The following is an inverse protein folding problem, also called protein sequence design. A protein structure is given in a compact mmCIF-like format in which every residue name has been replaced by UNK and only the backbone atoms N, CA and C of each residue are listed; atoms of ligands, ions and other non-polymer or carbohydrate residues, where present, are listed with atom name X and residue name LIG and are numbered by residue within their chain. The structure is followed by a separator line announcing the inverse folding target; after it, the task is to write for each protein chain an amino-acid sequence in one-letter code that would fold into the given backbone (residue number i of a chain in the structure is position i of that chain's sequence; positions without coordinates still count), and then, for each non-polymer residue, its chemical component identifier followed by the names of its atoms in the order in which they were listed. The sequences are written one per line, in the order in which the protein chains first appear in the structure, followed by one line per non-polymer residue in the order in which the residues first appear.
data_IF_160301753254
#
_entry.id   IF_160301753254
#
_cell.length_a   1.000
_cell.length_b   1.000
_cell.length_c   1.000
_cell.angle_alpha   90.00
_cell.angle_beta   90.00
_cell.angle_gamma   90.00
#
_symmetry.space_group_name_H-M   'P 1'
#
loop_
_entity.id
_entity.type
_entity.pdbx_description
1 polymer ?
#
# COMPACT_ATOMS: atom_id res chain seq x y z
N UNK A 1 -0.60 -6.65 -11.96
CA UNK A 1 -0.29 -7.88 -11.49
C UNK A 1 1.42 -7.93 -10.97
N UNK A 2 2.14 -8.12 -9.68
CA UNK A 2 3.15 -8.90 -9.39
C UNK A 2 3.60 -10.25 -9.30
N UNK A 3 4.04 -10.74 -10.64
CA UNK A 3 4.24 -12.30 -10.67
C UNK A 3 5.70 -12.27 -11.44
N UNK A 4 6.76 -11.09 -10.87
CA UNK A 4 7.95 -11.78 -11.44
C UNK A 4 8.76 -10.85 -10.27
N UNK A 5 10.20 -11.12 -9.96
CA UNK A 5 11.19 -10.79 -9.07
C UNK A 5 12.39 -10.00 -10.10
N UNK A 6 12.91 -8.68 -10.23
CA UNK A 6 13.94 -8.60 -10.78
C UNK A 6 15.60 -8.13 -10.07
N UNK A 7 16.38 -8.92 -10.27
CA UNK A 7 17.43 -8.42 -9.77
C UNK A 7 18.86 -7.86 -10.73
N UNK A 8 19.54 -7.04 -10.24
CA UNK A 8 20.53 -6.88 -11.49
C UNK A 8 22.15 -7.45 -10.77
N UNK A 9 22.75 -8.60 -10.99
CA UNK A 9 24.13 -9.09 -10.57
C UNK A 9 24.97 -9.09 -11.58
N UNK A 10 25.97 -8.81 -11.39
CA UNK A 10 27.32 -8.43 -12.36
C UNK A 10 27.04 -7.81 -13.36
N UNK A 11 25.93 -6.67 -13.84
CA UNK A 11 25.96 -6.21 -14.41
C UNK A 11 25.01 -7.00 -15.89
N UNK A 12 23.95 -7.87 -15.01
CA UNK A 12 23.34 -8.45 -16.41
C UNK A 12 21.83 -8.67 -15.47
N UNK A 13 20.94 -8.45 -15.97
CA UNK A 13 19.65 -8.24 -15.43
C UNK A 13 19.16 -10.20 -15.50
N UNK A 14 18.50 -10.22 -13.88
CA UNK A 14 18.36 -11.59 -13.80
C UNK A 14 16.72 -11.44 -13.42
N UNK A 15 15.63 -12.26 -14.26
CA UNK A 15 14.09 -11.68 -13.94
C UNK A 15 13.66 -13.36 -13.32
N UNK A 16 13.08 -13.57 -12.19
CA UNK A 16 12.95 -15.08 -11.36
C UNK A 16 11.12 -14.80 -11.28
N UNK A 17 11.11 -15.83 -10.27
CA UNK A 17 9.77 -16.14 -10.02
C UNK A 17 9.73 -15.25 -8.95
N UNK A 18 8.66 -14.68 -7.81
CA UNK A 18 8.70 -14.41 -6.70
C UNK A 18 8.52 -15.25 -5.53
N UNK A 19 9.80 -14.71 -4.71
CA UNK A 19 10.33 -16.00 -3.15
C UNK A 19 9.45 -17.33 -2.70
N UNK A 20 8.01 -16.25 -2.83
CA UNK A 20 7.06 -16.77 -1.82
C UNK A 20 5.61 -16.54 -2.54
N UNK A 21 4.84 -17.60 -2.33
CA UNK A 21 3.54 -17.60 -3.58
C UNK A 21 2.49 -16.47 -3.20
N UNK A 22 2.69 -15.47 -1.77
CA UNK A 22 1.99 -14.94 -1.26
C UNK A 22 2.53 -13.24 -1.74
N UNK A 23 3.75 -13.25 -2.42
CA UNK A 23 4.48 -12.68 -3.33
C UNK A 23 4.13 -12.35 -4.77
N UNK A 24 3.30 -13.56 -5.15
CA UNK A 24 2.54 -13.12 -6.48
C UNK A 24 1.32 -12.76 -6.41
N UNK A 25 0.90 -11.27 -6.25
CA UNK A 25 -0.46 -10.99 -6.62
C UNK A 25 -0.98 -9.93 -7.22
N UNK A 26 -2.31 -9.27 -7.14
CA UNK A 26 -2.40 -8.66 -8.03
C UNK A 26 -3.27 -7.03 -7.44
N UNK A 27 -2.30 -6.04 -7.05
CA UNK A 27 -2.76 -4.98 -6.56
C UNK A 27 -3.54 -3.96 -7.31
N UNK A 28 -5.08 -3.37 -7.52
CA UNK A 28 -5.41 -2.33 -8.30
C UNK A 28 -4.72 -0.67 -7.42
N UNK A 29 -4.52 -0.43 -8.90
CA UNK A 29 -3.94 1.21 -8.71
C UNK A 29 -4.92 2.14 -8.47
N UNK A 30 -4.72 3.39 -7.93
CA UNK A 30 -5.56 4.12 -7.91
C UNK A 30 -5.64 4.84 -9.49
N UNK A 31 -6.44 5.46 -9.92
CA UNK A 31 -6.63 6.23 -10.88
C UNK A 31 -5.70 6.87 -11.56
N UNK A 32 -5.51 8.11 -10.46
CA UNK A 32 -4.60 8.84 -10.76
C UNK A 32 -3.72 8.51 -11.43
N UNK A 33 -2.66 7.45 -10.85
CA UNK A 33 -2.00 6.65 -10.70
C UNK A 33 -1.49 6.14 -12.08
N UNK A 34 -2.62 5.50 -12.16
CA UNK A 34 -2.74 4.82 -13.67
C UNK A 34 -2.65 5.69 -15.15
N UNK A 35 -2.99 6.62 -14.51
CA UNK A 35 -3.24 8.26 -15.84
C UNK A 35 -1.93 8.59 -15.77
N UNK A 36 -1.20 8.99 -14.96
CA UNK A 36 0.35 9.35 -14.91
C UNK A 36 1.46 8.02 -15.41
N UNK A 37 1.03 6.94 -15.03
CA UNK A 37 1.65 5.69 -15.59
C UNK A 37 1.68 5.78 -16.88
N UNK A 38 0.44 5.95 -17.55
CA UNK A 38 -0.44 6.43 -19.17
C UNK A 38 0.51 7.45 -19.60
N UNK A 39 0.75 8.54 -19.05
CA UNK A 39 1.49 9.41 -19.89
C UNK A 39 2.85 9.51 -20.15
N UNK A 40 3.43 8.89 -18.72
CA UNK A 40 4.56 8.45 -18.66
C UNK A 40 5.18 7.16 -20.20
N UNK A 41 4.47 6.74 -19.93
CA UNK A 41 4.56 5.42 -21.41
C UNK A 41 4.18 6.11 -22.41
N UNK A 42 3.93 7.23 -22.63
CA UNK A 42 3.48 7.80 -23.75
C UNK A 42 5.02 8.52 -24.23
N UNK A 43 5.94 9.50 -23.60
CA UNK A 43 6.92 9.40 -23.71
C UNK A 43 8.25 8.83 -23.61
N UNK A 44 7.79 7.42 -23.54
CA UNK A 44 8.69 6.28 -23.81
C UNK A 44 8.65 6.06 -25.35
N UNK A 45 10.08 6.31 -26.19
CA UNK A 45 10.23 5.89 -27.32
C UNK A 45 10.46 4.05 -27.69
N UNK A 46 9.55 3.50 -28.66
CA UNK A 46 9.38 2.40 -29.31
C UNK A 46 9.59 1.22 -27.44
N UNK A 47 8.46 1.34 -26.90
CA UNK A 47 8.35 0.32 -25.84
C UNK A 47 8.01 -0.27 -26.13
N UNK A 48 8.49 -1.90 -26.36
CA UNK A 48 7.56 -3.42 -25.90
C UNK A 48 6.99 -3.55 -25.25
N UNK A 49 6.10 -4.17 -25.33
CA UNK A 49 5.28 -5.42 -23.87
C UNK A 49 6.17 -5.92 -22.77
N UNK A 50 7.29 -5.91 -23.42
CA UNK A 50 8.38 -6.93 -22.23
C UNK A 50 9.73 -6.10 -21.92
N UNK A 51 9.69 -4.69 -22.34
CA UNK A 51 10.86 -3.90 -21.99
C UNK A 51 9.96 -3.31 -20.77
N UNK A 52 11.19 -2.97 -20.12
CA UNK A 52 11.44 -2.69 -18.59
C UNK A 52 11.00 -0.77 -19.10
N UNK A 53 9.78 -0.60 -17.97
CA UNK A 53 9.53 0.77 -18.06
C UNK A 53 10.24 1.75 -17.25
N UNK A 54 10.94 1.41 -16.03
CA UNK A 54 12.06 2.17 -15.55
C UNK A 54 13.71 1.76 -15.84
N UNK A 55 13.75 2.22 -16.75
CA UNK A 55 15.50 1.46 -16.82
C UNK A 55 16.70 2.31 -16.07
N UNK A 56 16.69 2.48 -14.48
CA UNK A 56 17.26 2.97 -13.42
C UNK A 56 17.92 2.15 -13.39
N UNK A 57 18.96 2.63 -12.03
CA UNK A 57 19.49 1.93 -11.70
C UNK A 57 19.53 2.15 -9.71
N UNK A 58 20.03 1.01 -9.17
CA UNK A 58 19.50 1.30 -7.84
C UNK A 58 20.31 2.78 -7.12
N UNK A 59 21.29 2.91 -7.77
CA UNK A 59 22.25 4.34 -7.29
C UNK A 59 21.60 5.67 -7.65
N UNK A 60 20.80 5.45 -9.09
CA UNK A 60 19.87 6.15 -9.53
C UNK A 60 19.12 7.09 -8.72
N UNK A 61 18.09 5.86 -8.16
CA UNK A 61 16.97 6.11 -7.42
C UNK A 61 17.46 6.69 -5.94
N UNK A 62 18.77 6.61 -5.37
CA UNK A 62 19.22 6.41 -3.83
C UNK A 62 19.79 8.29 -4.34
N UNK A 63 20.26 8.30 -5.26
CA UNK A 63 20.67 10.04 -5.55
C UNK A 63 19.06 11.04 -5.80
N UNK A 64 18.49 10.35 -6.46
CA UNK A 64 17.07 11.17 -6.59
C UNK A 64 16.13 11.25 -5.66
N UNK A 65 16.37 10.05 -4.21
CA UNK A 65 15.84 9.95 -2.60
C UNK A 65 16.67 11.49 -2.24
N UNK A 66 17.55 11.37 -2.02
CA UNK A 66 18.73 12.50 -1.51
C UNK A 66 18.56 13.81 -2.37
N UNK A 67 18.41 14.01 -3.67
CA UNK A 67 18.46 15.22 -4.18
C UNK A 67 16.56 16.05 -3.60
N UNK A 68 15.87 14.75 -3.65
CA UNK A 68 14.26 14.94 -3.53
C UNK A 68 13.84 15.29 -1.87
N UNK A 69 14.28 14.94 -0.75
CA UNK A 69 14.45 14.61 0.84
C UNK A 69 15.05 16.44 1.21
N UNK A 70 16.45 16.89 0.48
CA UNK A 70 17.00 18.15 0.49
C UNK A 70 15.86 19.07 -0.05
N UNK A 71 15.71 18.53 -1.33
CA UNK A 71 14.72 20.05 -1.78
C UNK A 71 13.17 20.36 -1.36
N UNK A 72 12.70 19.18 -0.29
CA UNK A 72 11.43 19.51 0.00
C UNK A 72 11.49 19.43 1.83
N UNK A 73 12.81 19.67 1.83
CA UNK A 73 13.63 20.14 3.43
C UNK A 73 13.50 18.60 5.11
N UNK A 74 12.95 17.49 3.93
CA UNK A 74 12.56 16.52 5.48
C UNK A 74 13.87 16.03 5.37
N UNK A 75 13.50 15.01 6.34
CA UNK A 75 14.50 13.97 6.82
C UNK A 75 14.85 12.48 5.75
N UNK A 76 15.50 12.66 5.13
CA UNK A 76 16.02 11.38 3.88
C UNK A 76 15.76 9.64 4.84
N UNK A 77 15.11 9.07 4.16
CA UNK A 77 14.72 7.71 4.40
C UNK A 77 14.97 6.77 3.32
N UNK A 78 15.40 5.28 3.72
CA UNK A 78 15.71 4.45 2.85
C UNK A 78 14.67 4.38 1.46
N UNK A 79 14.99 4.01 0.75
CA UNK A 79 13.77 3.46 -0.51
C UNK A 79 12.89 2.31 -0.12
N UNK A 80 13.46 1.75 1.27
CA UNK A 80 12.30 0.67 1.64
C UNK A 80 11.31 1.05 2.47
N UNK A 81 11.93 2.12 3.10
CA UNK A 81 10.76 2.79 4.04
C UNK A 81 9.71 3.39 3.64
N UNK A 82 9.91 3.39 1.99
CA UNK A 82 8.87 4.05 1.03
C UNK A 82 7.15 2.61 1.55
N UNK A 83 8.09 1.77 1.61
CA UNK A 83 7.26 0.12 2.12
C UNK A 83 6.46 0.55 3.23
N UNK A 84 7.06 1.06 4.68
CA UNK A 84 6.91 1.29 6.01
C UNK A 84 6.23 2.27 5.86
N UNK A 85 6.53 3.40 4.90
CA UNK A 85 5.29 5.03 4.76
C UNK A 85 4.20 4.25 4.32
N UNK A 86 4.14 3.50 3.63
CA UNK A 86 2.45 3.27 2.70
C UNK A 86 1.49 2.07 3.49
N UNK A 87 2.66 1.32 4.40
CA UNK A 87 1.89 0.66 5.39
C UNK A 87 1.23 1.31 6.46
N UNK A 88 1.89 2.20 7.38
CA UNK A 88 1.57 3.49 8.31
C UNK A 88 0.30 4.22 7.79
N UNK A 89 0.70 4.65 6.54
CA UNK A 89 -0.52 5.41 5.68
C UNK A 89 -1.78 4.41 5.71
N UNK A 90 -1.55 3.24 5.35
CA UNK A 90 -3.15 2.32 5.19
C UNK A 90 -3.60 2.37 6.60
N UNK A 91 -2.63 2.36 7.81
CA UNK A 91 -3.31 1.84 9.01
C UNK A 91 -4.04 2.67 9.42
N UNK A 92 -3.26 4.46 9.15
CA UNK A 92 -3.78 5.70 9.32
C UNK A 92 -5.69 5.70 8.87
N UNK A 93 -5.43 5.11 7.32
CA UNK A 93 -6.96 5.49 6.63
C UNK A 93 -7.58 4.52 7.20
N UNK A 94 -7.68 3.52 8.55
CA UNK A 94 -8.24 2.68 9.13
C UNK A 94 -8.28 0.98 8.65
N UNK A 95 -7.33 0.75 7.55
CA UNK A 95 -7.57 -0.31 6.71
C UNK A 95 -6.88 -1.58 7.97
N UNK A 96 -8.03 -2.67 7.56
CA UNK A 96 -7.73 -3.82 8.50
C UNK A 96 -6.41 -4.19 8.35
N UNK A 97 -5.54 -4.72 9.17
CA UNK A 97 -3.95 -5.35 9.37
C UNK A 97 -3.97 -6.58 8.02
N UNK A 98 -5.08 -7.45 8.18
CA UNK A 98 -5.30 -8.26 6.65
C UNK A 98 -5.36 -7.63 5.48
N UNK A 99 -6.01 -6.98 5.05
CA UNK A 99 -5.81 -5.97 3.98
C UNK A 99 -4.69 -5.59 3.53
N UNK A 100 -4.15 -5.07 4.93
CA UNK A 100 -2.50 -4.17 4.25
C UNK A 100 -1.30 -5.68 4.02
N UNK A 101 -1.79 -6.66 4.65
CA UNK A 101 -0.94 -7.78 4.33
C UNK A 101 -1.09 -8.06 2.90
N UNK A 102 -1.78 -7.97 2.62
CA UNK A 102 -2.44 -8.97 1.08
C UNK A 102 -1.91 -7.80 -0.18
N UNK A 103 -2.22 -6.80 0.05
CA UNK A 103 -1.60 -5.64 -0.50
C UNK A 103 -0.49 -5.66 -0.66
N UNK A 104 0.38 -5.69 0.24
CA UNK A 104 1.64 -5.07 0.42
C UNK A 104 2.76 -6.66 0.25
N UNK A 105 1.77 -7.85 -0.04
CA UNK A 105 2.39 -9.28 -0.32
C UNK A 105 3.00 -9.88 1.16
N UNK A 106 3.01 -9.14 2.41
CA UNK A 106 3.31 -9.93 3.59
C UNK A 106 2.96 -11.61 3.89
N UNK A 107 4.47 -12.52 3.54
CA UNK A 107 3.99 -13.98 3.93
C UNK A 107 2.91 -14.38 5.41
N UNK A 108 3.21 -13.39 6.30
CA UNK A 108 2.94 -14.01 7.66
C UNK A 108 2.01 -12.55 7.96
N UNK A 109 1.17 -12.55 8.43
CA UNK A 109 0.26 -11.34 9.14
C UNK A 109 0.89 -10.64 10.32
N UNK A 110 1.72 -11.56 10.92
CA UNK A 110 2.73 -11.21 11.72
C UNK A 110 3.85 -9.82 11.65
N UNK A 111 4.12 -9.90 10.12
CA UNK A 111 4.83 -8.72 9.67
C UNK A 111 4.22 -7.50 9.82
N UNK A 112 2.94 -8.03 9.77
CA UNK A 112 2.09 -6.33 9.58
C UNK A 112 1.88 -6.02 11.10
N UNK A 113 1.84 -6.75 11.90
CA UNK A 113 1.84 -6.59 13.50
C UNK A 113 2.66 -6.08 13.74
N UNK A 114 3.98 -5.87 13.33
CA UNK A 114 5.31 -5.13 13.83
C UNK A 114 4.54 -3.52 14.06
N UNK A 115 3.54 -3.12 13.48
CA UNK A 115 3.29 -1.82 13.20
C UNK A 115 1.78 -1.34 13.86
N UNK A 116 1.48 -2.95 15.35
CA UNK A 116 0.71 -2.75 15.70
C UNK A 116 0.08 -1.70 16.78
N UNK A 117 1.46 -0.68 16.95
CA UNK A 117 1.63 0.01 17.81
C UNK A 117 1.32 1.82 17.27
N UNK A 118 0.90 1.71 15.68
CA UNK A 118 0.35 2.70 14.95
C UNK A 118 -1.47 2.25 14.63
N UNK A 119 -2.14 1.17 15.23
CA UNK A 119 -3.25 0.78 15.18
C UNK A 119 -3.92 1.49 16.21
N UNK A 120 -5.22 2.51 15.77
CA UNK A 120 -5.79 3.46 16.79
C UNK A 120 -6.47 2.18 18.38
N UNK A 121 -6.06 2.76 19.49
CA UNK A 121 -6.72 2.11 20.30
C UNK A 121 -8.04 2.04 20.36
N UNK A 122 -8.63 1.45 19.83
CA UNK A 122 -10.29 1.27 19.87
C UNK A 122 -11.60 0.66 20.77
N UNK A 123 -10.98 0.90 22.03
CA UNK A 123 -11.91 0.04 22.91
C UNK A 123 -12.88 1.20 23.07
N UNK A 124 -12.51 3.17 23.32
CA UNK A 124 -13.60 3.41 23.41
C UNK A 124 -14.81 4.21 22.10
N UNK A 125 -13.68 3.68 21.24
CA UNK A 125 -14.93 3.62 19.74
C UNK A 125 -15.48 2.64 19.54
N UNK A 126 -15.21 1.48 20.27
CA UNK A 126 -16.66 0.14 20.05
C UNK A 126 -17.00 0.67 20.76
N UNK A 127 -16.74 1.11 22.21
CA UNK A 127 -18.38 1.24 23.37
C UNK A 127 -18.90 2.40 22.44
N UNK A 128 -18.45 3.76 22.18
CA UNK A 128 -19.79 4.58 21.51
C UNK A 128 -19.85 3.57 20.28
N UNK A 129 -19.82 3.25 19.38
CA UNK A 129 -20.09 2.64 18.45
C UNK A 129 -21.11 1.57 18.62
N UNK A 130 -20.75 0.56 19.76
CA UNK A 130 -22.21 -0.04 20.34
C UNK A 130 -23.19 0.63 21.04
N UNK A 131 -23.19 1.64 21.75
CA UNK A 131 -23.46 2.36 22.33
C UNK A 131 -24.96 3.12 21.36
N UNK A 132 -24.50 3.64 19.75
CA UNK A 132 -24.95 4.18 18.79
C UNK A 132 -25.94 3.39 18.16
N UNK A 133 -25.31 1.93 18.32
CA UNK A 133 -26.05 0.92 17.16
C UNK A 133 -27.52 0.55 18.22
N UNK A 134 -27.17 0.19 19.79
CA UNK A 134 -28.44 0.41 20.39
C UNK A 134 -29.24 1.63 20.18
N UNK A 135 -29.38 3.05 20.03
CA UNK A 135 -29.86 3.50 20.25
C UNK A 135 -30.72 3.83 19.14
N UNK A 136 -30.02 3.65 17.83
CA UNK A 136 -30.74 3.43 16.29
C UNK A 136 -31.43 2.07 16.00
N UNK A 137 -31.09 1.00 16.76
CA UNK A 137 -32.13 -0.47 16.72
C UNK A 137 -33.41 0.04 18.02
N UNK A 138 -32.80 0.65 19.08
CA UNK A 138 -34.41 1.59 19.87
C UNK A 138 -35.18 2.61 19.03
N UNK A 139 -34.84 3.15 18.16
CA UNK A 139 -35.42 4.19 17.34
C UNK A 139 -36.44 3.26 16.45
N UNK A 140 -36.45 2.67 15.52
CA UNK A 140 -36.84 1.78 14.29
C UNK A 140 -38.02 0.76 15.23
N UNK A 141 -37.91 0.25 16.05
CA UNK A 141 -38.95 -0.58 17.49
C UNK A 141 -39.62 0.16 17.56
N UNK A 142 -39.50 1.45 17.90
CA UNK A 142 -40.95 2.03 18.46
C UNK A 142 -41.21 2.63 17.18
N UNK A 143 -40.88 3.14 15.97
CA UNK A 143 -41.51 3.30 15.01
C UNK A 143 -42.78 2.27 14.35
N UNK A 144 -41.93 0.78 14.44
CA UNK A 144 -43.39 -0.17 13.83
C UNK A 144 -44.41 -0.41 15.09
N UNK A 145 -43.87 0.09 16.11
CA UNK A 145 -44.88 0.12 17.33
C UNK A 145 -46.13 1.11 17.31
N UNK A 146 -45.80 2.11 16.17
CA UNK A 146 -46.57 3.64 16.68
C UNK A 146 -47.62 3.51 15.35
N UNK A 147 -47.16 2.18 14.28
CA UNK A 147 -48.38 2.13 13.40
C UNK A 147 -49.11 1.37 13.37
N UNK A 148 -49.33 0.71 14.34
CA UNK A 148 -51.22 -0.32 14.84
C UNK A 148 -51.76 0.66 15.54
#
# INVERSE_FOLDING_TARGET
TISKSYQRIGGRDIITDPKTPKSNRTIKMPEFLCEEMQDYIKQLYRIDKNDRLFEVTKSYLHHEMDRGAKAAGVKRIRIHDLRHSHISLLIEMGYSAVAIADRVGHESINITYNYAHLFPSTQSDMADKLNQFRKDGASDVIKEQGRA
#
